data_IF_294249734054
#
_entry.id   IF_294249734054
#
_cell.length_a   1.000
_cell.length_b   1.000
_cell.length_c   1.000
_cell.angle_alpha   90.00
_cell.angle_beta   90.00
_cell.angle_gamma   90.00
#
_symmetry.space_group_name_H-M   'P 1'
#
loop_
_entity.id
_entity.type
_entity.pdbx_description
1 polymer ?
#
# COMPACT_ATOMS: atom_id res chain seq x y z
N UNK A 1 -8.86 -15.64 14.38
CA UNK A 1 -9.35 -14.45 13.07
C UNK A 1 -10.70 -14.26 13.55
N UNK A 2 -11.22 -13.08 13.92
CA UNK A 2 -12.35 -12.82 13.94
C UNK A 2 -13.09 -11.83 12.91
N UNK A 3 -13.95 -12.34 12.02
CA UNK A 3 -14.73 -11.45 10.84
C UNK A 3 -16.16 -10.93 11.76
N UNK A 4 -16.27 -10.07 11.66
CA UNK A 4 -17.40 -9.13 11.91
C UNK A 4 -18.25 -8.79 10.52
N UNK A 5 -19.51 -9.66 10.39
CA UNK A 5 -19.99 -9.32 9.21
C UNK A 5 -21.29 -8.97 9.72
N UNK A 6 -21.72 -7.74 9.12
CA UNK A 6 -23.05 -7.26 9.36
C UNK A 6 -23.93 -7.55 8.53
N UNK A 7 -25.11 -7.71 8.80
CA UNK A 7 -26.31 -8.27 7.43
C UNK A 7 -27.61 -7.17 8.43
N UNK A 8 -28.20 -6.11 7.52
CA UNK A 8 -29.25 -5.83 7.62
C UNK A 8 -30.45 -7.27 7.60
N UNK A 9 -31.19 -7.88 8.09
CA UNK A 9 -32.57 -8.26 7.88
C UNK A 9 -33.72 -7.56 8.46
N UNK A 10 -34.42 -7.55 7.16
CA UNK A 10 -35.55 -6.62 6.66
C UNK A 10 -36.55 -8.04 7.05
N UNK A 11 -37.34 -7.23 8.07
CA UNK A 11 -39.10 -8.73 8.53
C UNK A 11 -39.88 -8.01 7.44
N UNK A 12 -40.88 -8.57 7.11
CA UNK A 12 -42.01 -7.94 6.27
C UNK A 12 -42.87 -9.12 6.94
N UNK A 13 -44.04 -8.62 7.57
CA UNK A 13 -44.74 -9.25 8.08
C UNK A 13 -46.38 -9.63 7.28
N UNK A 14 -46.45 -10.21 6.29
CA UNK A 14 -47.82 -10.55 5.82
C UNK A 14 -49.00 -10.88 6.44
N UNK A 15 -49.81 -9.85 6.92
CA UNK A 15 -51.00 -9.84 7.41
C UNK A 15 -52.34 -10.73 6.37
N UNK A 16 -52.85 -11.64 7.56
CA UNK A 16 -54.27 -12.37 6.58
C UNK A 16 -55.43 -11.05 7.12
N UNK A 17 -56.42 -10.82 6.80
CA UNK A 17 -57.61 -9.88 6.19
C UNK A 17 -58.21 -9.84 7.70
N UNK A 18 -57.66 -10.49 9.08
CA UNK A 18 -57.97 -10.35 9.97
C UNK A 18 -56.73 -9.66 11.12
N UNK A 19 -56.15 -9.33 10.49
CA UNK A 19 -54.62 -8.56 11.23
C UNK A 19 -53.58 -9.89 11.69
N UNK A 20 -54.07 -10.87 11.75
CA UNK A 20 -52.99 -11.80 11.93
C UNK A 20 -51.76 -12.02 11.04
N UNK A 21 -50.58 -12.17 11.67
CA UNK A 21 -49.51 -12.54 10.63
C UNK A 21 -49.55 -14.38 10.25
N UNK A 22 -49.91 -14.34 8.64
CA UNK A 22 -49.64 -15.46 8.01
C UNK A 22 -48.13 -16.21 7.63
N UNK A 23 -47.42 -14.79 7.23
CA UNK A 23 -46.70 -15.34 7.30
C UNK A 23 -45.40 -13.99 7.72
N UNK A 24 -44.32 -14.35 7.36
CA UNK A 24 -42.93 -12.94 7.41
C UNK A 24 -41.97 -13.37 6.23
N UNK A 25 -41.34 -12.61 5.75
CA UNK A 25 -40.61 -12.76 4.74
C UNK A 25 -39.37 -11.84 5.23
N UNK A 26 -38.05 -12.63 5.40
CA UNK A 26 -37.14 -12.06 5.82
C UNK A 26 -36.05 -12.11 4.44
N UNK A 27 -35.51 -10.59 4.53
CA UNK A 27 -34.90 -10.55 3.29
C UNK A 27 -33.64 -9.98 3.83
N UNK A 28 -32.74 -10.64 3.71
CA UNK A 28 -30.81 -10.11 4.19
C UNK A 28 -30.23 -10.19 2.74
N UNK A 29 -29.52 -8.39 3.25
CA UNK A 29 -29.18 -7.35 2.75
C UNK A 29 -27.72 -7.39 3.13
N UNK A 30 -26.77 -7.86 2.69
CA UNK A 30 -25.48 -7.43 2.87
C UNK A 30 -25.15 -6.28 2.46
N UNK A 31 -24.87 -5.29 3.59
CA UNK A 31 -24.71 -4.24 3.23
C UNK A 31 -23.30 -3.69 2.96
N UNK A 32 -21.64 -3.77 3.25
CA UNK A 32 -20.64 -3.29 2.74
C UNK A 32 -19.36 -4.32 3.73
N UNK A 33 -18.86 -5.17 4.15
CA UNK A 33 -18.42 -5.48 5.36
C UNK A 33 -17.17 -6.35 5.43
N UNK A 34 -16.47 -5.90 3.86
CA UNK A 34 -15.22 -6.98 3.69
C UNK A 34 -14.69 -6.09 2.77
N UNK A 35 -15.14 -5.56 1.41
CA UNK A 35 -14.34 -4.55 0.49
C UNK A 35 -13.18 -3.82 1.14
N UNK A 36 -13.52 -3.06 2.43
CA UNK A 36 -12.35 -2.19 2.62
C UNK A 36 -11.08 -3.03 2.73
N UNK A 37 -11.43 -3.99 3.66
CA UNK A 37 -10.14 -4.41 4.14
C UNK A 37 -9.14 -5.23 2.57
N UNK A 38 -10.29 -5.84 1.97
CA UNK A 38 -9.81 -6.90 1.02
C UNK A 38 -9.16 -5.60 -0.50
N UNK A 39 -9.85 -4.43 -0.30
CA UNK A 39 -9.37 -3.71 -1.37
C UNK A 39 -8.11 -2.79 -1.19
N UNK A 40 -7.97 -2.75 0.57
CA UNK A 40 -6.24 -2.33 1.20
C UNK A 40 -5.46 -3.54 0.57
N UNK A 41 -5.50 -4.98 0.73
CA UNK A 41 -4.93 -5.96 0.61
C UNK A 41 -4.18 -5.65 -0.92
N UNK A 42 -5.53 -5.73 -1.41
CA UNK A 42 -4.97 -5.45 -3.39
C UNK A 42 -4.07 -4.24 -3.31
N UNK A 43 -4.90 -3.15 -2.66
CA UNK A 43 -3.67 -2.26 -2.98
C UNK A 43 -2.37 -2.13 -2.94
N UNK A 44 -2.31 -2.41 -1.75
CA UNK A 44 -0.91 -2.94 -1.25
C UNK A 44 -0.06 -4.10 -2.07
N UNK A 45 -0.67 -4.95 -2.16
CA UNK A 45 -0.21 -5.90 -2.86
C UNK A 45 0.28 -5.75 -4.47
N UNK A 46 -0.83 -5.26 -4.79
CA UNK A 46 -0.04 -4.15 -6.27
C UNK A 46 1.30 -3.26 -6.10
N UNK A 47 0.77 -2.37 -5.21
CA UNK A 47 2.16 -1.65 -4.87
C UNK A 47 3.41 -2.85 -4.90
N UNK A 48 3.53 -3.60 -3.86
CA UNK A 48 4.71 -4.44 -4.05
C UNK A 48 4.92 -5.16 -4.89
N UNK A 49 4.08 -5.31 -5.80
CA UNK A 49 4.21 -6.22 -6.98
C UNK A 49 5.02 -5.05 -7.74
N UNK A 50 4.61 -3.79 -8.29
CA UNK A 50 4.60 -3.09 -9.10
C UNK A 50 5.57 -1.72 -8.83
N UNK A 51 6.19 -1.46 -7.76
CA UNK A 51 7.10 -0.79 -7.07
C UNK A 51 8.19 -0.22 -7.79
N UNK A 52 8.56 -1.24 -9.00
CA UNK A 52 9.33 -1.11 -9.96
C UNK A 52 9.31 0.38 -11.03
N UNK A 53 8.05 0.32 -11.20
CA UNK A 53 7.17 1.17 -11.84
C UNK A 53 7.11 2.90 -11.39
N UNK A 54 6.87 3.55 -12.21
CA UNK A 54 6.18 4.72 -11.92
C UNK A 54 4.88 4.84 -11.22
N UNK A 55 4.66 5.29 -9.95
CA UNK A 55 3.46 4.94 -9.56
C UNK A 55 2.16 5.88 -10.30
N UNK A 56 1.64 5.25 -10.22
CA UNK A 56 -0.05 5.37 -11.04
C UNK A 56 -0.87 5.68 -10.08
N UNK A 57 -1.55 6.70 -9.32
CA UNK A 57 -3.09 6.10 -8.79
C UNK A 57 -3.97 5.76 -9.40
N UNK A 58 -4.03 5.98 -10.54
CA UNK A 58 -5.38 6.29 -11.68
C UNK A 58 -5.14 4.21 -11.71
N UNK A 59 -4.56 4.07 -12.10
CA UNK A 59 -3.92 2.45 -12.38
C UNK A 59 -4.30 1.44 -11.04
N UNK A 60 -3.45 2.08 -9.53
CA UNK A 60 -3.62 1.33 -8.51
C UNK A 60 -5.21 1.15 -8.00
N UNK A 61 -5.85 2.61 -8.15
CA UNK A 61 -7.53 2.45 -8.14
C UNK A 61 -8.05 1.53 -8.51
N UNK A 62 -8.39 1.19 -9.97
CA UNK A 62 -9.06 0.66 -11.24
C UNK A 62 -8.39 -1.03 -10.74
N UNK A 63 -7.41 -1.65 -10.31
CA UNK A 63 -6.87 -2.50 -9.92
C UNK A 63 -8.05 -3.01 -8.49
N UNK A 64 -8.01 -2.34 -7.79
CA UNK A 64 -8.62 -2.23 -6.31
C UNK A 64 -10.15 -2.40 -6.38
N UNK A 65 -10.38 -1.67 -8.01
CA UNK A 65 -12.17 -1.50 -7.87
C UNK A 65 -12.36 0.04 -7.20
N UNK A 66 -11.95 1.03 -6.56
CA UNK A 66 -11.98 2.16 -6.06
C UNK A 66 -12.06 3.46 -6.74
N UNK A 67 -12.43 4.65 -6.23
CA UNK A 67 -12.28 5.64 -6.72
C UNK A 67 -10.68 6.48 -6.22
N UNK A 68 -10.24 6.91 -7.29
CA UNK A 68 -8.69 7.69 -6.02
C UNK A 68 -8.92 8.05 -4.56
N UNK A 69 -9.56 8.65 -4.65
CA UNK A 69 -9.82 9.74 -3.07
C UNK A 69 -10.38 8.46 -2.29
N UNK A 70 -11.48 7.41 -2.58
CA UNK A 70 -11.70 6.56 -1.67
C UNK A 70 -10.82 5.71 -1.13
N UNK A 71 -9.90 5.17 -2.37
CA UNK A 71 -8.58 4.84 -2.27
C UNK A 71 -7.36 5.11 -1.24
N UNK A 72 -7.32 6.21 -1.07
CA UNK A 72 -6.20 7.12 -0.72
C UNK A 72 -6.81 7.07 0.73
N UNK A 73 -7.84 7.23 1.11
CA UNK A 73 -8.72 7.52 2.45
C UNK A 73 -8.90 6.48 3.33
N UNK A 74 -9.04 5.22 2.40
CA UNK A 74 -9.41 3.71 2.62
C UNK A 74 -8.01 3.28 3.50
N UNK A 75 -6.73 3.27 2.42
CA UNK A 75 -5.70 3.09 2.52
C UNK A 75 -4.82 3.51 3.57
N UNK A 76 -5.27 4.97 3.68
CA UNK A 76 -4.44 5.61 4.86
C UNK A 76 -5.39 5.35 6.67
N UNK A 77 -6.89 4.80 6.38
CA UNK A 77 -7.22 4.27 7.14
C UNK A 77 -6.81 3.12 8.07
N UNK A 78 -6.23 1.90 7.31
CA UNK A 78 -5.74 1.04 7.78
C UNK A 78 -4.08 0.92 7.49
N UNK A 79 -3.46 1.44 7.05
CA UNK A 79 -2.28 1.53 6.57
C UNK A 79 -1.80 2.29 7.44
N UNK A 80 -2.08 3.77 7.45
CA UNK A 80 -0.98 4.53 8.39
C UNK A 80 -0.79 5.59 7.46
N UNK A 81 -0.23 5.19 6.34
CA UNK A 81 0.19 5.67 5.34
C UNK A 81 -0.35 6.17 4.36
N UNK A 82 -0.30 7.28 3.02
CA UNK A 82 -1.18 7.03 2.12
C UNK A 82 -0.69 6.16 0.47
N UNK A 83 -0.87 6.01 -0.47
CA UNK A 83 -0.27 4.76 -1.27
C UNK A 83 0.66 5.53 -1.85
N UNK A 84 1.45 6.71 -1.94
CA UNK A 84 1.93 7.17 -2.87
C UNK A 84 3.55 7.24 -1.25
N UNK A 85 2.92 7.74 -0.37
CA UNK A 85 4.28 7.31 0.91
C UNK A 85 4.43 5.96 1.02
N UNK A 86 3.98 4.89 0.94
CA UNK A 86 3.96 3.53 1.18
C UNK A 86 5.01 3.33 -0.23
N UNK A 87 4.32 3.38 -1.29
CA UNK A 87 5.35 3.30 -2.61
C UNK A 87 6.62 3.55 -2.18
N UNK A 88 6.82 4.77 -2.10
CA UNK A 88 8.15 5.77 -1.64
C UNK A 88 8.67 5.03 -0.70
N UNK A 89 8.77 4.87 0.52
CA UNK A 89 9.31 4.33 1.32
C UNK A 89 9.76 2.60 1.21
N UNK A 90 8.93 1.77 0.23
CA UNK A 90 9.43 0.91 -0.73
C UNK A 90 10.72 0.94 -1.29
N UNK A 91 10.52 1.57 -2.44
CA UNK A 91 11.58 2.46 -3.24
C UNK A 91 12.85 3.03 -2.87
N UNK A 92 12.33 3.40 -1.87
CA UNK A 92 13.87 4.00 -0.93
C UNK A 92 14.18 3.24 -0.45
N UNK A 93 13.61 1.89 0.31
CA UNK A 93 14.54 0.56 1.36
C UNK A 93 15.19 -0.27 0.04
N UNK A 94 14.92 -0.05 -1.26
CA UNK A 94 15.07 -0.74 -2.39
C UNK A 94 16.58 0.23 -2.87
N UNK A 95 16.46 1.02 -2.89
CA UNK A 95 17.59 2.09 -2.90
C UNK A 95 18.89 1.83 -2.32
N UNK A 96 18.26 1.65 -0.95
CA UNK A 96 19.14 1.65 0.19
C UNK A 96 20.06 0.14 0.11
N UNK A 97 19.24 -0.49 -0.48
CA UNK A 97 20.02 -2.23 -0.82
C UNK A 97 20.74 -2.26 -1.91
N UNK A 98 20.21 -1.53 -2.75
CA UNK A 98 21.21 -1.23 -4.12
C UNK A 98 22.39 -0.64 -4.07
N UNK A 99 22.74 0.43 -2.88
CA UNK A 99 23.71 0.95 -2.96
C UNK A 99 24.44 0.17 -1.85
N UNK A 100 24.60 -0.68 -1.12
CA UNK A 100 25.42 -2.03 -1.51
C UNK A 100 25.89 -2.47 -2.01
N UNK A 101 25.47 -2.52 -2.96
CA UNK A 101 26.27 -3.18 -4.15
C UNK A 101 27.33 -2.43 -5.03
N UNK A 102 28.72 -2.35 -5.05
CA UNK A 102 29.69 -1.59 -4.76
C UNK A 102 30.57 -1.80 -6.71
N UNK A 103 29.52 -2.83 -7.45
CA UNK A 103 29.58 -3.43 -8.87
C UNK A 103 28.52 -1.68 -9.68
N UNK A 104 27.93 -1.11 -8.88
CA UNK A 104 27.01 -0.04 -9.47
C UNK A 104 27.58 1.10 -9.06
N UNK A 105 27.49 2.11 -9.93
CA UNK A 105 27.95 3.44 -9.41
C UNK A 105 26.45 3.96 -8.42
N UNK A 106 26.20 5.39 -7.98
CA UNK A 106 25.15 5.79 -7.03
C UNK A 106 23.98 5.94 -8.73
N UNK A 107 24.15 6.87 -9.23
CA UNK A 107 23.09 6.82 -10.54
C UNK A 107 22.42 5.36 -11.04
N UNK A 108 23.59 4.40 -11.32
CA UNK A 108 22.87 2.75 -11.09
C UNK A 108 22.20 2.29 -10.57
N UNK A 109 22.78 2.24 -8.94
CA UNK A 109 21.65 1.59 -7.87
C UNK A 109 20.35 2.65 -7.90
N UNK A 110 20.20 4.01 -8.20
CA UNK A 110 18.96 4.74 -7.99
C UNK A 110 18.27 4.02 -9.56
N UNK A 111 19.11 4.26 -10.46
CA UNK A 111 17.93 3.72 -11.71
C UNK A 111 17.63 2.19 -11.97
N UNK A 112 18.61 1.61 -11.23
CA UNK A 112 17.77 -0.18 -11.00
C UNK A 112 16.64 -0.02 -10.20
N UNK A 113 16.21 0.70 -9.55
CA UNK A 113 15.21 0.77 -9.05
C UNK A 113 14.17 1.70 -9.39
N UNK A 114 14.20 2.24 -10.89
CA UNK A 114 13.87 2.68 -11.70
C UNK A 114 13.22 4.07 -10.88
N UNK A 115 14.12 4.86 -10.05
CA UNK A 115 14.35 6.37 -9.39
C UNK A 115 15.36 6.95 -9.94
N UNK A 116 15.54 8.35 -10.39
CA UNK A 116 16.73 9.28 -10.80
C UNK A 116 17.28 9.76 -9.76
N UNK A 117 18.50 9.77 -9.66
CA UNK A 117 19.29 10.75 -8.57
C UNK A 117 19.18 11.51 -8.79
N UNK A 118 19.18 12.31 -9.76
CA UNK A 118 18.94 13.81 -9.96
C UNK A 118 17.43 15.05 -9.62
N UNK A 119 16.46 13.58 -9.65
CA UNK A 119 15.11 13.46 -8.94
C UNK A 119 14.96 13.73 -7.58
N UNK A 120 13.68 13.98 -7.06
CA UNK A 120 12.90 14.17 -5.70
C UNK A 120 13.58 12.80 -4.55
N UNK A 121 13.73 11.45 -5.79
CA UNK A 121 14.18 10.53 -4.77
C UNK A 121 16.08 10.66 -3.91
N UNK A 122 16.49 11.64 -4.28
CA UNK A 122 17.80 11.34 -3.59
C UNK A 122 17.83 12.36 -2.25
N UNK A 123 16.53 13.87 -2.81
CA UNK A 123 16.02 14.18 -1.08
C UNK A 123 15.17 13.53 -0.14
N UNK A 124 14.27 12.75 -0.96
CA UNK A 124 13.73 11.86 -0.10
C UNK A 124 14.06 10.91 0.73
N UNK A 125 15.25 10.53 0.45
CA UNK A 125 16.12 9.54 0.52
C UNK A 125 17.16 9.87 2.21
N UNK A 126 17.50 11.38 1.50
CA UNK A 126 18.29 12.19 2.62
C UNK A 126 17.61 12.16 3.63
N UNK A 127 15.99 12.67 3.37
CA UNK A 127 15.16 13.22 4.29
C UNK A 127 14.68 11.95 5.54
N UNK A 128 14.79 10.39 4.62
CA UNK A 128 14.14 9.60 5.52
C UNK A 128 15.56 9.05 6.55
N UNK A 129 16.72 8.45 5.50
CA UNK A 129 17.63 8.45 6.37
C UNK A 129 18.67 8.99 7.03
N UNK A 130 18.87 10.26 6.78
CA UNK A 130 19.23 11.73 7.95
C UNK A 130 21.08 11.36 6.73
N UNK A 131 21.11 10.90 6.02
CA UNK A 131 22.59 11.13 5.32
C UNK A 131 22.41 11.12 3.67
N UNK A 132 22.56 11.60 2.98
CA UNK A 132 22.81 11.53 0.98
C UNK A 132 23.24 9.72 1.19
N UNK A 133 22.97 9.64 -0.41
CA UNK A 133 23.30 8.06 -0.97
C UNK A 133 24.68 8.01 -1.04
N UNK A 134 25.29 9.29 -1.12
CA UNK A 134 26.77 8.99 -1.53
C UNK A 134 27.63 8.58 -0.11
N UNK A 135 27.03 9.70 0.94
CA UNK A 135 27.57 9.40 2.44
C UNK A 135 27.54 7.58 3.03
N UNK A 136 25.72 7.64 2.36
CA UNK A 136 25.27 6.23 3.43
C UNK A 136 26.46 5.13 2.23
N UNK A 137 26.93 4.86 1.44
CA UNK A 137 27.17 3.82 0.29
C UNK A 137 28.92 4.28 1.11
N UNK A 138 29.50 5.43 1.93
CA UNK A 138 30.65 5.49 2.65
C UNK A 138 30.78 5.18 3.55
N UNK A 139 29.69 5.18 4.32
CA UNK A 139 29.66 4.07 5.50
C UNK A 139 29.69 2.48 5.47
N UNK A 140 29.21 1.95 4.51
CA UNK A 140 29.09 0.56 4.09
C UNK A 140 30.41 0.22 2.94
N UNK A 141 31.39 0.92 3.14
CA UNK A 141 32.65 0.45 2.66
C UNK A 141 33.45 0.68 4.10
N UNK A 142 33.41 1.37 4.54
CA UNK A 142 34.10 1.06 6.23
C UNK A 142 33.92 0.39 6.77
N UNK A 143 32.68 -0.45 7.05
CA UNK A 143 32.33 -1.44 7.29
C UNK A 143 32.73 -2.50 7.08
N UNK A 144 33.13 -2.95 5.46
CA UNK A 144 33.47 -4.21 4.80
C UNK A 144 35.25 -4.11 5.04
N UNK A 145 35.98 -3.25 5.81
CA UNK A 145 37.01 -2.79 5.89
C UNK A 145 37.62 -3.45 7.41
N UNK A 146 36.98 -3.18 8.18
CA UNK A 146 36.88 -3.94 9.26
C UNK A 146 36.68 -5.70 9.73
N UNK A 147 35.61 -6.09 9.06
CA UNK A 147 35.72 -7.20 8.71
C UNK A 147 36.19 -8.62 8.08
N UNK A 148 37.21 -7.72 7.32
CA UNK A 148 38.38 -8.54 6.62
C UNK A 148 39.82 -8.37 7.49
N UNK A 149 39.91 -8.50 8.91
CA UNK A 149 40.75 -8.57 9.67
C UNK A 149 40.03 -9.70 10.44
#
# INVERSE_FOLDING_TARGET
MEYKTYQDITNFPLLRKDGTVAYVIAVFMTKRIYQSRLDTIKTKEYIDTHWLDNFDLDKISNHAGLSRHHLTRLFKSFIGATPYSYYQEIKLEKIKEALGDLTLNISEAFNSCGADYSGGFAEAFKKKIGMTPSEYRKTLQADECDNRK
#
